data_IF_226664741099
#
_entry.id   IF_226664741099
#
_cell.length_a   1.000
_cell.length_b   1.000
_cell.length_c   1.000
_cell.angle_alpha   90.00
_cell.angle_beta   90.00
_cell.angle_gamma   90.00
#
_symmetry.space_group_name_H-M   'P 1'
#
loop_
_entity.id
_entity.type
_entity.pdbx_description
1 polymer ?
2 non-polymer ?
3 non-polymer ?
4 water ?
#
# COMPACT_ATOMS: atom_id res chain seq x y z
N UNK A 7 18.20 -14.06 0.95
CA UNK A 7 18.63 -12.97 0.07
C UNK A 7 17.47 -12.39 -0.76
N UNK A 8 17.47 -11.05 -0.93
CA UNK A 8 16.48 -10.34 -1.74
C UNK A 8 16.86 -10.50 -3.19
N UNK A 9 15.91 -10.48 -4.15
CA UNK A 9 16.32 -10.52 -5.56
C UNK A 9 17.04 -9.23 -5.95
N UNK A 10 17.79 -9.26 -7.08
CA UNK A 10 18.44 -8.05 -7.60
C UNK A 10 17.34 -7.00 -7.88
N UNK A 11 17.65 -5.72 -7.62
CA UNK A 11 16.77 -4.55 -7.80
C UNK A 11 15.72 -4.42 -6.70
N UNK A 12 15.77 -5.32 -5.68
CA UNK A 12 14.89 -5.23 -4.51
C UNK A 12 15.75 -4.65 -3.38
N UNK A 13 15.12 -4.02 -2.38
CA UNK A 13 15.81 -3.36 -1.29
C UNK A 13 15.53 -4.11 -0.01
N UNK A 14 16.59 -4.50 0.72
CA UNK A 14 16.44 -5.21 1.98
C UNK A 14 16.31 -4.21 3.11
N UNK A 15 15.37 -4.46 4.04
CA UNK A 15 15.15 -3.63 5.22
C UNK A 15 14.50 -4.46 6.28
N UNK A 16 15.19 -4.51 7.44
CA UNK A 16 14.89 -5.19 8.69
C UNK A 16 14.97 -6.72 8.45
N UNK A 17 14.00 -7.34 7.75
CA UNK A 17 14.02 -8.76 7.31
C UNK A 17 13.03 -8.94 6.15
N UNK A 18 12.77 -7.85 5.42
CA UNK A 18 11.84 -7.78 4.29
C UNK A 18 12.59 -7.26 3.06
N UNK A 19 12.12 -7.65 1.87
CA UNK A 19 12.60 -7.22 0.56
C UNK A 19 11.50 -6.36 -0.03
N UNK A 20 11.87 -5.23 -0.61
CA UNK A 20 10.91 -4.30 -1.21
C UNK A 20 11.27 -3.96 -2.63
N UNK A 21 10.24 -3.79 -3.45
CA UNK A 21 10.40 -3.38 -4.84
C UNK A 21 9.53 -2.16 -5.03
N UNK A 22 10.12 -1.07 -5.54
CA UNK A 22 9.47 0.22 -5.75
C UNK A 22 9.22 0.44 -7.23
N UNK A 23 7.92 0.41 -7.67
CA UNK A 23 7.61 0.63 -9.09
C UNK A 23 7.97 2.05 -9.51
N UNK A 24 8.20 2.25 -10.81
CA UNK A 24 8.44 3.59 -11.36
C UNK A 24 7.42 3.79 -12.50
N UNK A 25 6.26 3.11 -12.39
CA UNK A 25 5.17 3.18 -13.34
C UNK A 25 3.89 3.03 -12.52
N UNK A 26 2.74 3.34 -13.12
CA UNK A 26 1.47 3.31 -12.42
C UNK A 26 0.53 2.22 -12.90
N UNK A 27 -0.30 1.72 -11.99
CA UNK A 27 -1.31 0.69 -12.26
C UNK A 27 -2.48 0.94 -11.34
N UNK A 28 -3.64 0.44 -11.72
CA UNK A 28 -4.83 0.43 -10.87
C UNK A 28 -4.49 -0.56 -9.74
N UNK A 29 -5.11 -0.41 -8.57
CA UNK A 29 -4.79 -1.24 -7.41
C UNK A 29 -4.82 -2.76 -7.67
N UNK A 30 -5.89 -3.24 -8.34
CA UNK A 30 -6.04 -4.68 -8.61
C UNK A 30 -4.92 -5.18 -9.48
N UNK A 31 -4.43 -4.35 -10.41
CA UNK A 31 -3.33 -4.72 -11.28
C UNK A 31 -1.99 -4.75 -10.53
N UNK A 32 -1.79 -3.78 -9.60
CA UNK A 32 -0.58 -3.75 -8.75
C UNK A 32 -0.58 -4.97 -7.83
N UNK A 33 -1.76 -5.32 -7.28
CA UNK A 33 -1.92 -6.47 -6.39
C UNK A 33 -1.50 -7.75 -7.12
N UNK A 34 -2.00 -7.90 -8.35
CA UNK A 34 -1.69 -9.05 -9.21
C UNK A 34 -0.18 -9.07 -9.55
N UNK A 35 0.39 -7.88 -9.90
CA UNK A 35 1.82 -7.81 -10.19
C UNK A 35 2.65 -8.38 -9.02
N UNK A 36 2.36 -7.91 -7.78
CA UNK A 36 3.12 -8.34 -6.59
C UNK A 36 2.98 -9.83 -6.35
N UNK A 37 1.75 -10.38 -6.49
CA UNK A 37 1.45 -11.81 -6.33
C UNK A 37 2.26 -12.66 -7.31
N UNK A 38 2.45 -12.16 -8.55
CA UNK A 38 3.21 -12.88 -9.61
C UNK A 38 4.72 -12.87 -9.34
N UNK A 39 5.17 -11.98 -8.41
CA UNK A 39 6.55 -11.90 -7.95
C UNK A 39 6.70 -12.71 -6.66
N UNK A 40 5.68 -13.52 -6.28
CA UNK A 40 5.63 -14.29 -5.03
C UNK A 40 5.74 -13.31 -3.83
N UNK A 41 5.11 -12.14 -4.01
CA UNK A 41 5.17 -11.08 -3.02
C UNK A 41 3.77 -10.52 -2.78
N UNK A 42 3.69 -9.41 -2.06
CA UNK A 42 2.40 -8.79 -1.79
C UNK A 42 2.57 -7.30 -1.75
N UNK A 43 1.46 -6.56 -1.99
CA UNK A 43 1.53 -5.10 -1.88
C UNK A 43 1.99 -4.78 -0.44
N UNK A 44 2.88 -3.81 -0.28
CA UNK A 44 3.52 -3.52 1.00
C UNK A 44 2.53 -3.43 2.17
N UNK A 45 2.88 -4.09 3.28
CA UNK A 45 2.06 -4.08 4.50
C UNK A 45 2.89 -3.31 5.55
N UNK A 46 2.40 -2.15 5.98
CA UNK A 46 3.16 -1.28 6.89
C UNK A 46 2.71 -1.48 8.32
N UNK A 47 3.62 -1.98 9.21
CA UNK A 47 3.25 -2.29 10.60
C UNK A 47 4.04 -1.54 11.68
N UNK A 48 4.84 -0.53 11.31
CA UNK A 48 5.58 0.28 12.28
C UNK A 48 5.93 1.63 11.69
N UNK A 49 6.28 2.60 12.57
CA UNK A 49 6.72 3.92 12.17
C UNK A 49 8.05 3.81 11.38
N UNK A 50 8.93 2.88 11.80
CA UNK A 50 10.22 2.58 11.19
C UNK A 50 10.05 2.17 9.70
N UNK A 51 9.12 1.22 9.45
CA UNK A 51 8.81 0.74 8.11
C UNK A 51 8.17 1.86 7.27
N UNK A 52 7.26 2.62 7.87
CA UNK A 52 6.63 3.77 7.25
C UNK A 52 7.71 4.76 6.78
N UNK A 53 8.68 5.11 7.67
CA UNK A 53 9.72 6.07 7.31
C UNK A 53 10.61 5.56 6.20
N UNK A 54 10.89 4.25 6.23
CA UNK A 54 11.71 3.56 5.23
C UNK A 54 11.02 3.62 3.87
N UNK A 55 9.74 3.23 3.80
CA UNK A 55 9.00 3.28 2.54
C UNK A 55 8.93 4.72 2.00
N UNK A 56 8.59 5.70 2.88
CA UNK A 56 8.51 7.11 2.47
C UNK A 56 9.78 7.56 1.80
N UNK A 57 10.95 7.23 2.39
CA UNK A 57 12.26 7.59 1.84
C UNK A 57 12.39 7.17 0.39
N UNK A 58 11.94 5.95 0.06
CA UNK A 58 12.15 5.43 -1.28
C UNK A 58 11.11 5.87 -2.30
N UNK A 59 9.89 6.20 -1.88
CA UNK A 59 8.88 6.59 -2.86
C UNK A 59 8.91 8.08 -3.18
N UNK A 60 9.33 8.89 -2.22
CA UNK A 60 9.34 10.33 -2.42
C UNK A 60 7.91 10.88 -2.35
N UNK A 61 7.68 12.09 -2.90
CA UNK A 61 6.36 12.73 -2.76
C UNK A 61 5.39 12.31 -3.87
N UNK A 62 5.10 11.01 -3.92
CA UNK A 62 4.31 10.41 -5.00
C UNK A 62 3.20 9.50 -4.43
N UNK A 63 1.97 9.64 -4.97
CA UNK A 63 0.85 8.78 -4.58
C UNK A 63 1.22 7.34 -4.91
N UNK A 64 1.19 6.45 -3.92
CA UNK A 64 1.70 5.07 -4.08
C UNK A 64 0.78 4.08 -3.36
N UNK A 65 0.27 3.08 -4.08
CA UNK A 65 -0.62 2.10 -3.46
C UNK A 65 0.14 1.22 -2.42
N UNK A 66 -0.58 0.80 -1.35
CA UNK A 66 -0.08 -0.17 -0.35
C UNK A 66 -1.12 -1.32 -0.28
N UNK A 67 -0.77 -2.37 0.47
CA UNK A 67 -1.61 -3.56 0.62
C UNK A 67 -2.69 -3.45 1.68
N UNK A 68 -3.52 -2.39 1.58
CA UNK A 68 -4.60 -2.09 2.54
C UNK A 68 -5.84 -1.68 1.77
N UNK A 69 -6.95 -2.38 2.02
CA UNK A 69 -8.17 -2.11 1.27
C UNK A 69 -9.41 -2.51 2.06
N UNK A 70 -10.56 -1.96 1.66
CA UNK A 70 -11.86 -2.32 2.26
C UNK A 70 -12.90 -2.62 1.17
N UNK A 71 -12.55 -3.17 -0.02
CA UNK A 71 -13.47 -3.33 -1.21
C UNK A 71 -14.92 -3.98 -1.03
N UNK A 72 -15.06 -5.01 -0.20
CA UNK A 72 -16.19 -5.87 0.16
C UNK A 72 -16.03 -6.41 1.59
N UNK A 73 -15.93 -5.50 2.54
CA UNK A 73 -15.76 -5.84 3.95
C UNK A 73 -15.06 -4.74 4.73
N UNK A 74 -14.55 -5.01 5.95
CA UNK A 74 -13.83 -3.95 6.68
C UNK A 74 -12.41 -3.77 6.13
N UNK A 75 -11.67 -2.77 6.63
CA UNK A 75 -10.28 -2.55 6.21
C UNK A 75 -9.45 -3.76 6.58
N UNK A 76 -8.64 -4.25 5.61
CA UNK A 76 -7.80 -5.42 5.78
C UNK A 76 -6.47 -5.25 5.06
N UNK A 77 -5.42 -5.81 5.64
CA UNK A 77 -4.07 -5.89 5.03
C UNK A 77 -4.09 -7.14 4.13
N UNK A 78 -3.46 -7.06 2.95
CA UNK A 78 -3.45 -8.13 1.95
C UNK A 78 -2.86 -9.46 2.44
N UNK A 79 -1.99 -9.44 3.47
CA UNK A 79 -1.40 -10.70 3.95
C UNK A 79 -2.06 -11.26 5.24
N UNK A 80 -3.22 -10.73 5.62
CA UNK A 80 -3.93 -11.20 6.80
C UNK A 80 -3.62 -10.44 8.08
N UNK A 81 -2.58 -9.55 8.08
CA UNK A 81 -2.21 -8.74 9.26
C UNK A 81 -3.45 -7.97 9.74
N UNK A 82 -3.73 -8.01 11.05
CA UNK A 82 -4.90 -7.35 11.64
C UNK A 82 -4.81 -5.83 11.55
N UNK A 83 -5.86 -5.22 10.97
CA UNK A 83 -5.94 -3.79 10.78
C UNK A 83 -6.24 -3.01 12.07
N UNK A 84 -7.31 -3.40 12.81
CA UNK A 84 -7.75 -2.70 14.03
C UNK A 84 -6.65 -2.53 15.10
N UNK A 85 -5.87 -3.59 15.37
CA UNK A 85 -4.79 -3.56 16.37
C UNK A 85 -3.42 -3.11 15.80
N UNK A 86 -3.33 -2.90 14.49
CA UNK A 86 -2.09 -2.50 13.83
C UNK A 86 -1.83 -1.01 13.66
N UNK A 87 -0.60 -0.66 13.21
CA UNK A 87 -0.15 0.71 12.93
C UNK A 87 -1.05 1.33 11.85
N UNK A 88 -1.35 2.63 11.99
CA UNK A 88 -2.14 3.40 11.04
C UNK A 88 -1.49 4.76 10.90
N UNK A 89 -1.56 5.33 9.70
CA UNK A 89 -0.95 6.63 9.42
C UNK A 89 -1.84 7.47 8.51
N UNK A 90 -3.15 7.40 8.75
CA UNK A 90 -4.10 8.14 7.92
C UNK A 90 -3.91 9.63 8.07
N UNK A 91 -4.14 10.37 6.98
CA UNK A 91 -4.16 11.82 7.05
C UNK A 91 -5.42 12.13 7.89
N UNK A 92 -5.38 13.06 8.89
CA UNK A 92 -6.61 13.33 9.66
C UNK A 92 -7.80 13.53 8.71
N UNK A 93 -8.94 12.99 9.10
CA UNK A 93 -10.20 13.02 8.35
C UNK A 93 -10.24 11.91 7.29
N UNK A 94 -9.22 11.04 7.26
CA UNK A 94 -9.23 9.89 6.37
C UNK A 94 -9.22 8.65 7.28
N UNK A 95 -9.73 7.49 6.83
CA UNK A 95 -10.40 7.24 5.54
C UNK A 95 -11.80 7.84 5.50
N UNK A 96 -12.25 8.39 4.37
CA UNK A 96 -13.59 9.00 4.32
C UNK A 96 -14.55 8.29 3.36
N UNK A 97 -14.10 7.27 2.62
CA UNK A 97 -14.95 6.53 1.66
C UNK A 97 -15.70 7.52 0.75
N UNK A 98 -15.00 8.55 0.26
CA UNK A 98 -15.60 9.63 -0.54
C UNK A 98 -16.32 9.19 -1.81
N UNK A 99 -17.50 9.78 -2.07
CA UNK A 99 -18.25 9.46 -3.30
C UNK A 99 -18.16 10.65 -4.25
N UNK A 100 -17.72 11.80 -3.73
CA UNK A 100 -17.68 13.06 -4.47
C UNK A 100 -16.80 13.16 -5.70
N UNK A 101 -15.96 12.13 -5.96
CA UNK A 101 -15.14 12.10 -7.17
C UNK A 101 -16.04 11.85 -8.41
N UNK A 102 -17.27 11.38 -8.16
CA UNK A 102 -18.28 11.13 -9.19
C UNK A 102 -17.98 10.02 -10.16
N UNK A 103 -17.05 9.11 -9.81
CA UNK A 103 -16.69 7.97 -10.69
C UNK A 103 -17.49 6.71 -10.38
N UNK A 104 -18.31 6.78 -9.34
CA UNK A 104 -19.14 5.67 -8.88
C UNK A 104 -18.48 4.95 -7.70
N UNK A 105 -19.27 4.69 -6.66
CA UNK A 105 -18.74 4.00 -5.48
C UNK A 105 -18.01 4.95 -4.56
N UNK A 106 -17.47 4.41 -3.47
CA UNK A 106 -16.75 5.20 -2.49
C UNK A 106 -15.28 5.17 -2.83
N UNK A 107 -14.45 4.84 -1.83
CA UNK A 107 -12.99 4.75 -1.99
C UNK A 107 -12.55 3.55 -1.19
N UNK A 108 -11.95 2.58 -1.84
CA UNK A 108 -11.68 1.33 -1.14
C UNK A 108 -10.23 0.91 -1.09
N UNK A 109 -9.29 1.73 -1.62
CA UNK A 109 -7.91 1.32 -1.62
C UNK A 109 -7.02 2.38 -0.99
N UNK A 110 -6.10 1.96 -0.10
CA UNK A 110 -5.22 2.93 0.57
C UNK A 110 -3.92 3.17 -0.21
N UNK A 111 -3.46 4.44 -0.13
CA UNK A 111 -2.20 4.82 -0.73
C UNK A 111 -1.45 5.80 0.15
N UNK A 112 -0.13 5.87 -0.03
CA UNK A 112 0.69 6.90 0.63
C UNK A 112 0.41 8.15 -0.21
N UNK A 113 0.22 9.30 0.44
CA UNK A 113 0.04 10.56 -0.29
C UNK A 113 1.47 11.16 -0.41
N UNK A 114 1.58 12.36 -1.02
CA UNK A 114 2.87 13.04 -1.22
C UNK A 114 3.67 13.28 0.08
N UNK A 115 3.00 13.40 1.24
CA UNK A 115 3.69 13.62 2.52
C UNK A 115 3.85 12.33 3.34
N UNK A 116 3.40 11.21 2.79
CA UNK A 116 3.51 9.90 3.41
C UNK A 116 2.28 9.45 4.18
N UNK A 117 1.41 10.39 4.61
CA UNK A 117 0.21 10.02 5.37
C UNK A 117 -0.76 9.31 4.42
N UNK A 118 -1.62 8.45 4.94
CA UNK A 118 -2.46 7.63 4.09
C UNK A 118 -3.79 8.26 3.72
N UNK A 119 -4.32 7.85 2.56
CA UNK A 119 -5.64 8.25 2.08
C UNK A 119 -6.29 7.05 1.41
N UNK A 120 -7.61 6.93 1.58
CA UNK A 120 -8.32 5.94 0.83
C UNK A 120 -8.73 6.61 -0.50
N UNK A 121 -8.64 5.83 -1.59
CA UNK A 121 -8.97 6.39 -2.89
C UNK A 121 -9.62 5.36 -3.80
N UNK A 122 -10.10 5.82 -4.93
CA UNK A 122 -10.73 5.01 -5.98
C UNK A 122 -9.71 3.98 -6.49
N UNK A 123 -10.04 2.69 -6.39
CA UNK A 123 -9.12 1.61 -6.74
C UNK A 123 -8.66 1.62 -8.21
N UNK A 124 -9.45 2.26 -9.12
CA UNK A 124 -9.11 2.33 -10.55
C UNK A 124 -8.02 3.34 -10.86
N UNK A 125 -7.67 4.22 -9.90
CA UNK A 125 -6.65 5.21 -10.25
C UNK A 125 -5.31 4.55 -10.52
N UNK A 126 -4.58 5.03 -11.54
CA UNK A 126 -3.23 4.49 -11.77
C UNK A 126 -2.23 5.21 -10.84
N UNK A 127 -1.71 4.49 -9.85
CA UNK A 127 -0.67 5.01 -8.96
C UNK A 127 0.57 4.08 -8.99
N UNK A 128 1.73 4.60 -8.55
CA UNK A 128 2.87 3.71 -8.39
C UNK A 128 2.52 2.75 -7.25
N UNK A 129 3.35 1.71 -7.03
CA UNK A 129 3.07 0.74 -5.99
C UNK A 129 4.38 0.20 -5.43
N UNK A 130 4.27 -0.51 -4.30
CA UNK A 130 5.43 -1.14 -3.64
C UNK A 130 5.09 -2.59 -3.38
N UNK A 131 6.00 -3.51 -3.76
CA UNK A 131 5.84 -4.93 -3.43
C UNK A 131 6.76 -5.22 -2.23
N UNK A 132 6.37 -6.21 -1.44
CA UNK A 132 7.13 -6.64 -0.29
C UNK A 132 7.08 -8.16 -0.16
N UNK A 133 8.22 -8.74 0.24
CA UNK A 133 8.33 -10.15 0.56
C UNK A 133 9.12 -10.27 1.87
N UNK A 134 8.81 -11.27 2.69
CA UNK A 134 9.51 -11.46 3.96
C UNK A 134 10.57 -12.52 3.78
N UNK A 135 11.77 -12.26 4.31
CA UNK A 135 12.85 -13.25 4.28
C UNK A 135 12.57 -14.29 5.39
X LIG B 1 -14.25 2.14 1.59
X LIG C 1 -10.26 9.57 0.87
X LIG D 1 5.93 -5.11 6.23
X LIG E 1 -5.73 15.87 -4.72
X LIG E 1 -6.22 16.91 -3.74
X LIG E 1 -5.78 16.66 -2.29
X LIG E 1 -6.73 17.23 -1.24
X LIG E 1 -8.09 16.56 -1.22
X LIG E 1 -11.30 13.93 -0.77
X LIG E 1 -11.08 12.42 -0.72
X LIG E 1 -9.92 12.03 -1.64
X LIG E 1 -8.68 12.89 -1.37
X LIG E 1 -6.66 15.35 -5.52
X LIG E 1 -4.55 15.53 -4.75
X LIG E 1 -7.91 15.15 -1.01
X LIG E 1 -9.03 14.38 -1.34
X LIG E 1 -10.09 14.62 -0.41
X LIG E 1 -12.40 14.40 0.16
X LIG E 1 -12.69 15.78 -0.03
X LIG E 1 -10.79 12.03 0.62
X LIG E 1 -9.57 10.67 -1.42
X LIG E 1 -7.66 12.62 -2.36
X LIG E 1 -6.34 12.58 -2.08
X LIG E 1 -5.44 12.21 -3.23
X LIG E 1 -5.91 12.78 -0.95
#
# INVERSE_FOLDING_TARGET
>A
MGSERTCCPVNWVEHERSCYWFSRSGKAWADADNYCRLEDAHLVVVTSWEEQKFVQHHIGPVNTWMGLHDQNGPWKWVDGTDYETGFKNWRPEQPDDWYGHGLGGGEDCAHFTDDGRWNDDVCQRPYRWVCETELDKASQEPPLLGSHHHHHH
>B hetero
1 CA CA
>C hetero
1 CA CA
>D hetero
1 CA CA
>E hetero
1 OJB C1 C12 C13 C14 C15 C19 C20 C21 C22 N2 O3 O16 C17 O18 C23 O24 O25 O26 N27 C28 C29 O30
#
